data_IF_798791302336
#
_entry.id   IF_798791302336
#
_cell.length_a   1.000
_cell.length_b   1.000
_cell.length_c   1.000
_cell.angle_alpha   90.00
_cell.angle_beta   90.00
_cell.angle_gamma   90.00
#
_symmetry.space_group_name_H-M   'P 1'
#
loop_
_entity.id
_entity.type
_entity.pdbx_description
1 polymer ?
#
# COMPACT_ATOMS: atom_id res chain seq x y z
N UNK A 1 -14.47 -12.10 9.04
CA UNK A 1 -13.97 -10.68 10.07
C UNK A 1 -14.20 -9.55 8.95
N UNK A 2 -14.59 -8.37 8.84
CA UNK A 2 -14.66 -7.43 7.91
C UNK A 2 -13.63 -6.87 7.44
N UNK A 3 -12.70 -6.47 8.34
CA UNK A 3 -11.41 -6.51 8.20
C UNK A 3 -10.49 -7.11 6.98
N UNK A 4 -10.43 -8.19 6.89
CA UNK A 4 -9.88 -9.10 5.82
C UNK A 4 -10.49 -8.89 4.70
N UNK A 5 -11.91 -9.12 4.22
CA UNK A 5 -13.24 -8.89 3.46
C UNK A 5 -12.74 -7.78 2.83
N UNK A 6 -12.64 -6.55 3.70
CA UNK A 6 -12.40 -5.54 3.08
C UNK A 6 -11.30 -5.28 2.03
N UNK A 7 -10.04 -5.74 2.57
CA UNK A 7 -8.79 -5.97 2.06
C UNK A 7 -8.99 -6.23 0.54
N UNK A 8 -9.68 -8.29 0.36
CA UNK A 8 -9.75 -8.62 -0.37
C UNK A 8 -10.84 -7.87 -1.49
N UNK A 9 -11.80 -7.64 -0.87
CA UNK A 9 -13.05 -6.78 -2.18
C UNK A 9 -12.75 -5.67 -2.62
N UNK A 10 -12.13 -4.49 -1.45
CA UNK A 10 -12.10 -3.00 -1.53
C UNK A 10 -10.80 -2.82 -2.08
N UNK A 11 -9.33 -3.63 -1.82
CA UNK A 11 -8.35 -2.76 -1.98
C UNK A 11 -7.70 -2.41 -1.17
N UNK A 12 -7.94 -2.45 -0.08
CA UNK A 12 -7.76 -1.58 1.62
C UNK A 12 -6.52 -2.05 1.82
N UNK A 13 -5.77 -1.05 2.35
CA UNK A 13 -4.46 -1.56 3.36
C UNK A 13 -4.81 -1.53 4.12
N UNK A 14 -4.36 -2.47 4.88
CA UNK A 14 -4.27 -2.78 6.47
C UNK A 14 -3.48 -3.12 7.05
N UNK A 15 -2.64 -2.14 7.81
CA UNK A 15 -1.89 -1.46 8.81
C UNK A 15 -2.07 -1.92 10.29
N UNK A 16 -1.20 -3.30 10.71
CA UNK A 16 -1.47 -3.67 11.98
C UNK A 16 -0.47 -2.52 12.98
N UNK A 17 -0.89 -2.73 14.03
CA UNK A 17 -0.09 -1.99 14.85
C UNK A 17 0.19 -2.98 16.11
N UNK A 18 1.22 -3.51 16.68
CA UNK A 18 0.93 -4.26 18.04
C UNK A 18 1.91 -3.51 19.27
N UNK A 19 0.78 -3.25 20.38
CA UNK A 19 0.49 -2.38 20.79
C UNK A 19 0.66 -3.08 22.26
N UNK A 20 2.39 -3.32 22.99
CA UNK A 20 2.67 -3.94 24.50
C UNK A 20 2.05 -5.43 23.95
N UNK A 21 2.21 -6.20 22.71
CA UNK A 21 1.91 -7.40 22.26
C UNK A 21 3.16 -7.64 21.36
N UNK A 22 3.75 -9.58 21.27
CA UNK A 22 4.25 -9.80 20.59
C UNK A 22 3.67 -10.23 19.54
N UNK A 23 3.82 -9.65 18.32
CA UNK A 23 3.11 -10.14 16.95
C UNK A 23 2.91 -11.78 16.75
N UNK A 24 3.81 -12.50 17.34
CA UNK A 24 4.08 -14.08 17.58
C UNK A 24 2.83 -14.44 18.11
N UNK A 25 2.46 -14.25 19.48
CA UNK A 25 1.43 -14.38 20.50
C UNK A 25 0.35 -14.29 19.67
N UNK A 26 0.17 -13.02 19.13
CA UNK A 26 -1.40 -12.94 18.13
C UNK A 26 -0.98 -14.01 17.10
N UNK A 27 -0.25 -13.99 16.37
CA UNK A 27 -0.20 -14.85 15.05
C UNK A 27 -0.18 -16.44 15.55
N UNK A 28 0.63 -17.25 16.67
CA UNK A 28 -0.03 -18.41 17.02
C UNK A 28 -0.65 -18.72 18.28
N UNK A 29 -1.53 -17.57 18.60
CA UNK A 29 -2.77 -17.42 19.08
C UNK A 29 -1.88 -18.07 20.58
N UNK A 30 -1.13 -17.86 21.15
CA UNK A 30 -0.37 -18.38 22.78
C UNK A 30 -0.90 -17.34 23.54
N UNK A 31 -0.64 -17.48 24.81
CA UNK A 31 -0.43 -16.97 26.26
C UNK A 31 -1.95 -16.38 26.42
N UNK A 32 -2.06 -14.71 26.42
CA UNK A 32 -3.32 -14.33 27.08
C UNK A 32 -4.29 -14.43 25.41
N UNK A 33 -4.18 -14.36 24.73
CA UNK A 33 -5.16 -14.93 22.87
C UNK A 33 -5.49 -15.96 22.76
N UNK A 34 -4.50 -17.18 23.15
CA UNK A 34 -4.76 -18.57 23.66
C UNK A 34 -6.27 -18.62 24.71
N UNK A 35 -5.96 -18.47 25.62
CA UNK A 35 -6.42 -18.41 26.87
C UNK A 35 -8.24 -17.35 26.35
N UNK A 36 -8.16 -16.77 26.27
CA UNK A 36 -9.49 -15.67 25.65
C UNK A 36 -9.77 -16.14 24.38
N UNK A 37 -9.45 -17.24 23.27
CA UNK A 37 -10.05 -17.62 22.17
C UNK A 37 -10.54 -18.80 22.72
N UNK A 38 -10.27 -19.44 23.47
CA UNK A 38 -10.60 -20.62 24.12
C UNK A 38 -11.71 -20.69 25.34
N UNK A 39 -12.06 -19.39 26.08
CA UNK A 39 -12.97 -18.86 26.56
C UNK A 39 -14.52 -18.68 25.70
N UNK A 40 -13.95 -18.04 25.04
CA UNK A 40 -14.96 -17.80 23.95
C UNK A 40 -15.31 -18.67 22.95
N UNK A 41 -14.17 -19.60 22.41
CA UNK A 41 -14.84 -20.82 22.24
C UNK A 41 -16.00 -21.49 23.30
N UNK A 42 -15.58 -21.09 24.24
CA UNK A 42 -16.87 -22.22 25.72
C UNK A 42 -18.15 -21.21 25.53
N UNK A 43 -18.16 -19.99 25.43
CA UNK A 43 -19.02 -18.95 25.08
C UNK A 43 -19.69 -19.39 24.16
N UNK A 44 -19.29 -19.73 22.85
CA UNK A 44 -19.75 -19.37 21.71
C UNK A 44 -20.13 -21.02 21.04
N UNK A 45 -20.04 -21.84 22.15
CA UNK A 45 -20.34 -23.39 21.27
C UNK A 45 -21.15 -23.79 20.37
N UNK A 46 -22.12 -22.80 20.34
CA UNK A 46 -23.02 -23.23 19.54
C UNK A 46 -22.83 -22.90 17.41
N UNK A 47 -21.83 -22.00 18.35
CA UNK A 47 -21.30 -21.19 16.43
C UNK A 47 -19.97 -21.11 16.48
N UNK A 48 -19.20 -22.39 16.57
CA UNK A 48 -17.75 -22.68 16.56
C UNK A 48 -17.22 -22.13 15.27
N UNK A 49 -17.92 -21.61 14.40
CA UNK A 49 -17.75 -20.93 13.01
C UNK A 49 -17.11 -19.45 12.91
N UNK A 50 -17.60 -19.02 14.02
CA UNK A 50 -17.42 -17.52 14.31
C UNK A 50 -15.95 -17.43 15.22
N UNK A 51 -16.04 -18.01 15.57
CA UNK A 51 -14.64 -18.24 17.00
C UNK A 51 -13.19 -18.39 15.61
N UNK A 52 -13.62 -19.36 15.16
CA UNK A 52 -12.59 -19.86 13.99
C UNK A 52 -12.17 -19.01 12.70
N UNK A 53 -13.36 -18.10 12.77
CA UNK A 53 -13.59 -16.57 11.74
C UNK A 53 -12.38 -15.61 12.33
N UNK A 54 -12.16 -16.10 13.47
CA UNK A 54 -11.43 -14.69 14.20
C UNK A 54 -10.05 -15.39 14.39
N UNK A 55 -9.84 -16.64 15.00
CA UNK A 55 -8.62 -17.16 14.95
C UNK A 55 -7.74 -16.83 13.17
N UNK A 56 -8.43 -17.25 12.20
CA UNK A 56 -7.87 -17.03 11.07
C UNK A 56 -7.39 -16.08 10.64
N UNK A 57 -8.70 -14.77 10.72
CA UNK A 57 -8.09 -13.28 10.56
C UNK A 57 -7.30 -12.83 11.38
N UNK A 58 -7.12 -13.02 13.00
CA UNK A 58 -6.09 -12.89 13.63
C UNK A 58 -4.57 -13.33 13.19
N UNK A 59 -4.05 -14.68 13.00
CA UNK A 59 -3.11 -14.88 11.99
C UNK A 59 -2.35 -14.12 10.82
N UNK A 60 -3.90 -14.04 10.03
CA UNK A 60 -3.17 -13.73 9.17
C UNK A 60 -2.75 -12.19 8.90
N UNK A 61 -3.51 -11.07 9.88
CA UNK A 61 -3.45 -10.16 10.30
C UNK A 61 -1.83 -9.84 10.90
N UNK A 62 -2.07 -10.57 11.77
CA UNK A 62 -0.28 -11.17 12.39
C UNK A 62 0.85 -11.12 10.98
N UNK A 63 0.45 -11.71 9.74
CA UNK A 63 1.17 -11.78 9.24
C UNK A 63 1.73 -10.94 7.78
N UNK A 64 1.03 -9.56 8.62
CA UNK A 64 0.97 -8.23 7.85
C UNK A 64 2.40 -7.52 8.07
N UNK A 65 3.04 -7.11 7.02
CA UNK A 65 3.87 -6.21 8.05
C UNK A 65 3.53 -5.07 8.66
N UNK A 66 4.11 -4.26 9.49
CA UNK A 66 3.08 -3.28 10.83
C UNK A 66 4.09 -3.32 11.83
N UNK A 67 3.54 -2.61 12.60
CA UNK A 67 4.70 -2.10 13.97
C UNK A 67 4.44 -2.51 15.45
N UNK A 68 5.76 -3.05 15.58
CA UNK A 68 5.45 -3.39 16.83
C UNK A 68 6.35 -2.93 17.81
N UNK A 69 5.24 -2.02 19.37
CA UNK A 69 5.61 -0.98 20.11
C UNK A 69 6.81 -1.40 21.27
N UNK A 70 6.57 -2.55 21.69
CA UNK A 70 7.32 -3.20 22.92
C UNK A 70 7.17 -2.59 23.86
N UNK A 71 9.15 -2.30 24.33
CA UNK A 71 9.44 -1.10 24.99
C UNK A 71 9.45 0.40 24.40
N UNK A 72 9.19 0.61 23.27
CA UNK A 72 9.73 1.73 22.23
C UNK A 72 8.92 3.01 23.08
N UNK A 73 9.36 4.21 22.13
CA UNK A 73 9.00 5.24 22.58
C UNK A 73 7.51 5.61 21.24
N UNK A 74 6.13 5.54 21.79
CA UNK A 74 4.94 5.47 21.61
C UNK A 74 5.24 6.92 20.93
N UNK A 75 5.67 8.01 21.40
CA UNK A 75 5.56 9.48 20.11
C UNK A 75 6.34 9.35 19.00
N UNK A 76 7.34 8.46 18.71
CA UNK A 76 8.20 8.24 17.77
C UNK A 76 7.06 7.11 16.96
N UNK A 77 6.39 6.21 17.56
CA UNK A 77 5.59 5.11 16.97
C UNK A 77 4.22 6.26 15.84
N UNK A 78 3.51 6.95 16.70
CA UNK A 78 2.73 7.68 16.23
C UNK A 78 3.33 8.44 15.28
N UNK A 79 3.99 9.36 15.56
CA UNK A 79 5.31 10.08 14.48
C UNK A 79 4.92 9.37 13.08
N UNK A 80 5.75 7.92 13.17
CA UNK A 80 5.57 7.54 11.97
C UNK A 80 4.70 6.70 11.07
N UNK A 81 3.95 6.27 12.13
CA UNK A 81 2.38 6.07 11.56
C UNK A 81 1.37 7.41 11.35
N UNK A 82 1.38 8.40 11.35
CA UNK A 82 1.28 9.70 10.93
C UNK A 82 1.60 9.94 9.29
N UNK A 83 3.15 9.88 9.57
CA UNK A 83 3.67 10.48 8.35
C UNK A 83 3.62 9.14 7.00
N UNK A 84 3.30 7.82 7.23
CA UNK A 84 2.52 7.10 6.41
C UNK A 84 1.27 7.10 6.18
N UNK A 85 0.35 7.22 6.89
CA UNK A 85 -0.98 6.90 6.65
C UNK A 85 -1.40 8.42 5.80
N UNK A 86 -0.52 9.64 6.02
CA UNK A 86 -0.67 10.58 5.70
C UNK A 86 -0.17 10.80 3.91
N UNK A 87 0.82 9.97 4.06
CA UNK A 87 1.31 9.69 2.39
C UNK A 87 0.58 8.65 1.57
N UNK A 88 -0.13 7.55 2.32
CA UNK A 88 -1.17 7.10 1.63
C UNK A 88 -2.60 7.67 1.15
N UNK A 89 -2.71 8.80 1.78
CA UNK A 89 -4.36 9.26 1.91
C UNK A 89 -3.81 10.70 1.13
N UNK A 90 -3.30 11.03 0.83
CA UNK A 90 -2.79 12.08 0.39
C UNK A 90 -2.12 11.66 -1.15
N UNK A 91 -2.01 10.87 -1.61
CA UNK A 91 -1.28 10.18 -2.70
C UNK A 91 -2.84 10.44 -4.20
N UNK A 92 -2.38 10.67 -5.28
CA UNK A 92 -3.61 10.80 -6.35
C UNK A 92 -4.13 9.09 -6.69
N UNK A 93 -4.75 9.11 -6.42
CA UNK A 93 -5.42 7.82 -6.98
C UNK A 93 -5.90 7.87 -8.46
N UNK A 94 -4.93 7.24 -9.52
CA UNK A 94 -5.37 6.99 -11.10
C UNK A 94 -6.38 6.05 -11.26
N UNK A 95 -7.16 6.41 -11.83
CA UNK A 95 -8.08 5.65 -12.23
C UNK A 95 -7.76 4.68 -13.14
N UNK A 96 -7.70 3.49 -12.87
CA UNK A 96 -7.03 2.38 -13.66
C UNK A 96 -8.12 2.54 -14.63
N UNK A 97 -9.10 1.12 -14.65
CA UNK A 97 -10.31 1.01 -15.34
C UNK A 97 -11.43 0.56 -14.69
N UNK A 98 -12.32 0.22 -15.21
CA UNK A 98 -13.90 -0.20 -14.98
C UNK A 98 -13.95 -1.38 -14.09
N UNK A 99 -13.56 -2.36 -15.31
CA UNK A 99 -13.10 -3.77 -14.72
C UNK A 99 -12.02 -4.53 -15.36
N UNK A 100 -11.07 -4.04 -14.37
CA UNK A 100 -9.77 -4.65 -14.74
C UNK A 100 -9.39 -6.32 -14.69
N UNK A 101 -9.15 -6.80 -15.55
CA UNK A 101 -9.26 -8.49 -15.23
C UNK A 101 -7.62 -8.55 -15.84
N UNK A 102 -6.84 -9.72 -15.18
CA UNK A 102 -5.61 -10.03 -15.07
C UNK A 102 -4.40 -9.56 -15.38
N UNK A 103 -4.73 -8.24 -14.35
CA UNK A 103 -3.92 -6.96 -13.91
C UNK A 103 -3.16 -7.66 -12.77
N UNK A 104 -3.30 -8.29 -11.95
CA UNK A 104 -3.05 -8.70 -10.72
C UNK A 104 -1.27 -9.58 -11.22
N UNK A 105 -1.70 -10.37 -12.03
CA UNK A 105 -0.31 -11.55 -12.41
C UNK A 105 1.41 -10.66 -12.96
N UNK A 106 0.42 -9.84 -13.67
CA UNK A 106 1.64 -8.65 -14.32
C UNK A 106 1.93 -7.74 -13.30
N UNK A 107 1.34 -7.33 -12.38
CA UNK A 107 1.57 -6.17 -11.37
C UNK A 107 2.97 -6.95 -10.13
N UNK A 108 3.03 -8.52 -9.94
CA UNK A 108 3.90 -8.86 -9.21
C UNK A 108 4.83 -9.06 -10.01
N UNK A 109 4.68 -9.29 -11.54
CA UNK A 109 5.92 -9.38 -12.81
C UNK A 109 7.05 -8.31 -12.37
N UNK A 110 6.19 -6.81 -12.33
CA UNK A 110 6.70 -5.63 -12.41
C UNK A 110 7.03 -4.74 -11.10
N UNK A 111 6.20 -5.71 -9.51
CA UNK A 111 6.80 -5.25 -8.52
C UNK A 111 8.06 -5.92 -8.38
N UNK A 112 8.35 -6.99 -8.70
CA UNK A 112 9.16 -7.68 -8.67
C UNK A 112 10.74 -7.07 -9.55
N UNK A 113 10.24 -6.83 -10.81
CA UNK A 113 11.99 -6.17 -11.34
C UNK A 113 11.89 -4.66 -10.75
N UNK A 114 11.03 -4.24 -9.89
CA UNK A 114 11.37 -2.80 -9.55
C UNK A 114 11.88 -3.14 -8.02
N UNK A 115 11.68 -4.13 -7.13
CA UNK A 115 12.29 -4.54 -6.06
C UNK A 115 12.66 -3.23 -5.31
N UNK A 116 11.50 -2.38 -4.30
CA UNK A 116 11.45 -1.66 -4.30
C UNK A 116 12.51 -1.39 -2.59
N UNK A 117 12.67 -2.78 -2.31
CA UNK A 117 13.33 -2.65 -0.97
C UNK A 117 15.17 -2.54 -1.07
N UNK A 118 15.35 -2.15 -2.36
CA UNK A 118 16.80 -2.24 -2.85
C UNK A 118 17.19 -0.83 -2.69
N UNK A 119 18.01 -0.52 -2.63
CA UNK A 119 18.24 1.34 -2.47
C UNK A 119 19.54 1.24 -3.45
N UNK A 120 18.97 1.22 -4.88
CA UNK A 120 19.59 1.18 -6.16
C UNK A 120 18.46 1.87 -6.88
N UNK A 121 18.85 2.87 -8.47
CA UNK A 121 17.86 3.26 -9.46
C UNK A 121 17.76 2.21 -10.32
N UNK A 122 16.29 1.78 -10.82
CA UNK A 122 15.65 1.21 -11.71
C UNK A 122 14.92 2.47 -12.92
N UNK A 123 14.93 1.47 -14.12
CA UNK A 123 14.10 1.73 -14.67
C UNK A 123 13.41 -0.04 -15.85
N UNK A 124 12.01 0.37 -15.26
CA UNK A 124 11.06 -0.45 -16.41
C UNK A 124 10.41 -0.14 -17.62
N UNK A 125 10.66 -0.76 -18.26
CA UNK A 125 9.66 -0.49 -19.85
C UNK A 125 8.79 -1.57 -19.81
N UNK A 126 7.29 -0.85 -20.39
CA UNK A 126 6.10 -2.03 -20.38
C UNK A 126 6.12 -1.57 -21.61
N UNK A 127 6.40 -2.57 -22.66
CA UNK A 127 6.39 -2.84 -24.33
C UNK A 127 5.45 -3.83 -24.63
N UNK A 128 4.43 -3.35 -26.04
CA UNK A 128 3.51 -4.36 -26.37
C UNK A 128 2.63 -3.19 -27.46
N UNK A 129 1.82 -4.20 -28.07
CA UNK A 129 0.93 -3.51 -29.00
C UNK A 129 0.38 -2.60 -28.65
N UNK A 130 -0.46 -1.68 -29.51
CA UNK A 130 -1.20 -0.60 -29.57
C UNK A 130 -2.48 -1.09 -28.55
N UNK A 131 -3.32 -0.75 -27.62
CA UNK A 131 -4.46 -1.10 -27.15
C UNK A 131 -4.40 -2.58 -25.65
N UNK A 132 -3.36 -3.19 -25.68
CA UNK A 132 -2.82 -4.09 -24.93
C UNK A 132 -3.10 -3.40 -23.42
N UNK A 133 -3.30 -2.44 -22.90
CA UNK A 133 -3.49 -1.68 -21.64
C UNK A 133 -2.11 -1.44 -20.73
N UNK A 134 -1.30 -1.61 -21.39
CA UNK A 134 0.66 -0.55 -21.04
C UNK A 134 0.37 0.49 -20.28
N UNK A 135 -0.46 1.59 -20.10
CA UNK A 135 -0.57 2.43 -19.56
C UNK A 135 -1.48 2.65 -18.17
N UNK A 136 -2.30 1.18 -18.56
CA UNK A 136 -3.17 0.95 -17.42
C UNK A 136 -2.76 0.36 -16.71
N UNK A 137 -1.79 -0.53 -16.93
CA UNK A 137 -0.97 -1.74 -15.50
C UNK A 137 0.04 -0.37 -15.24
N UNK A 138 0.85 0.04 -15.52
CA UNK A 138 1.41 1.45 -15.50
C UNK A 138 0.95 2.39 -14.67
N UNK A 139 -0.53 2.50 -14.21
CA UNK A 139 -1.26 3.52 -13.51
C UNK A 139 -1.80 2.49 -12.18
N UNK A 140 -1.71 1.21 -12.32
CA UNK A 140 -1.79 -0.33 -11.11
C UNK A 140 -0.59 -0.19 -10.31
N UNK A 141 0.46 0.02 -11.15
CA UNK A 141 1.30 0.35 -10.26
C UNK A 141 2.44 1.20 -9.61
N UNK A 142 1.87 2.26 -10.39
CA UNK A 142 1.66 3.61 -9.31
C UNK A 142 0.87 3.69 -8.07
N UNK A 143 -0.55 3.59 -8.29
CA UNK A 143 -1.20 3.00 -7.24
C UNK A 143 -0.96 2.35 -6.16
N UNK A 144 -0.21 1.35 -6.71
CA UNK A 144 0.51 0.24 -5.62
C UNK A 144 1.34 0.73 -5.05
N UNK A 145 2.56 1.25 -5.22
CA UNK A 145 4.16 1.94 -4.75
C UNK A 145 3.99 3.31 -4.31
N UNK A 146 3.62 4.03 -5.29
CA UNK A 146 3.78 5.11 -4.78
C UNK A 146 3.95 6.19 -4.05
N UNK A 147 3.31 5.52 -2.71
CA UNK A 147 2.84 6.15 -1.34
C UNK A 147 3.95 5.34 -0.51
N UNK A 148 5.58 4.35 -0.98
CA UNK A 148 6.24 3.48 -0.85
C UNK A 148 7.60 4.53 -0.65
N UNK A 149 7.31 5.38 -1.83
CA UNK A 149 8.80 6.65 -1.96
C UNK A 149 7.90 8.24 -1.04
N UNK A 150 9.01 8.64 -1.10
CA UNK A 150 9.26 10.19 -0.59
C UNK A 150 8.41 11.17 -1.26
N UNK A 151 8.50 11.12 -2.57
CA UNK A 151 7.46 11.70 -3.54
C UNK A 151 7.48 10.79 -4.60
N UNK A 152 6.46 10.84 -5.23
CA UNK A 152 6.03 10.23 -6.30
C UNK A 152 5.46 11.19 -7.98
N UNK A 153 5.07 10.72 -9.00
CA UNK A 153 4.62 11.54 -9.63
C UNK A 153 4.55 10.59 -10.99
N UNK A 154 3.48 10.84 -11.67
CA UNK A 154 2.84 10.24 -12.95
C UNK A 154 2.57 11.24 -14.32
N UNK A 155 3.54 11.34 -15.16
CA UNK A 155 3.62 11.99 -16.23
C UNK A 155 2.43 11.03 -17.25
N UNK A 156 1.49 11.70 -18.04
CA UNK A 156 0.83 11.06 -18.56
C UNK A 156 1.00 11.67 -19.93
N UNK A 157 0.63 11.33 -21.30
CA UNK A 157 0.58 11.54 -22.17
C UNK A 157 1.84 12.73 -23.28
N UNK A 158 2.75 11.78 -22.66
CA UNK A 158 4.33 12.78 -22.80
C UNK A 158 4.41 13.05 -24.08
N UNK A 159 4.46 11.72 -24.95
CA UNK A 159 4.38 12.02 -26.37
C UNK A 159 3.75 13.24 -27.05
N UNK A 160 2.53 13.16 -26.59
CA UNK A 160 1.48 13.89 -27.70
C UNK A 160 1.83 15.27 -26.87
N UNK A 161 2.15 15.39 -25.32
CA UNK A 161 2.44 16.85 -24.78
C UNK A 161 3.76 17.50 -25.40
N UNK A 162 4.99 16.57 -25.87
CA UNK A 162 6.10 17.02 -26.01
C UNK A 162 6.33 17.69 -27.66
N UNK A 163 5.44 17.27 -28.24
CA UNK A 163 5.05 17.94 -29.26
C UNK A 163 4.68 19.06 -29.96
N UNK A 164 3.91 19.70 -28.87
CA UNK A 164 3.52 20.92 -28.67
C UNK A 164 4.25 21.61 -28.05
N UNK A 165 4.10 23.17 -28.84
CA UNK A 165 5.49 24.11 -28.28
C UNK A 165 5.23 24.73 -26.89
N UNK A 166 6.73 24.56 -26.28
CA UNK A 166 7.12 24.42 -24.85
C UNK A 166 6.95 23.43 -23.84
N UNK A 167 6.20 22.05 -24.72
CA UNK A 167 5.60 21.22 -24.13
C UNK A 167 6.46 20.58 -23.37
N UNK A 168 7.86 20.41 -23.41
CA UNK A 168 8.64 19.40 -22.81
C UNK A 168 9.11 20.31 -21.73
N UNK A 169 8.92 21.68 -21.78
CA UNK A 169 9.14 22.55 -20.28
C UNK A 169 8.20 22.02 -19.23
N UNK A 170 6.76 22.12 -20.03
CA UNK A 170 5.80 21.97 -18.87
C UNK A 170 5.63 20.61 -18.57
N UNK A 171 6.25 19.34 -18.97
CA UNK A 171 6.40 18.45 -18.30
C UNK A 171 7.51 17.94 -17.35
N UNK A 172 8.74 18.61 -17.36
CA UNK A 172 9.63 18.96 -16.82
C UNK A 172 9.18 19.96 -15.89
N UNK A 173 8.65 20.74 -15.29
CA UNK A 173 8.11 21.70 -14.03
C UNK A 173 6.67 21.27 -13.31
N UNK A 174 6.28 20.37 -14.33
CA UNK A 174 5.35 19.15 -13.74
C UNK A 174 5.84 18.37 -13.10
N UNK A 175 7.15 17.46 -13.65
CA UNK A 175 7.31 16.42 -12.89
C UNK A 175 8.34 17.18 -11.20
N UNK A 176 8.96 18.44 -11.80
CA UNK A 176 9.56 19.09 -10.82
C UNK A 176 8.60 19.38 -9.58
N UNK A 177 7.38 19.97 -9.80
CA UNK A 177 6.28 20.33 -8.59
C UNK A 177 5.99 19.17 -8.09
N UNK A 178 5.85 18.08 -8.83
CA UNK A 178 4.83 16.82 -8.00
C UNK A 178 6.06 16.50 -7.06
N UNK A 179 7.21 15.78 -7.83
CA UNK A 179 8.68 15.26 -6.52
C UNK A 179 9.28 16.27 -5.69
N UNK A 180 8.90 17.39 -5.51
CA UNK A 180 9.80 18.70 -4.61
C UNK A 180 8.71 19.00 -3.87
N UNK A 181 7.63 18.77 -4.02
CA UNK A 181 6.62 19.62 -4.11
C UNK A 181 6.53 20.97 -4.52
N UNK A 182 5.30 21.87 -4.54
CA UNK A 182 5.44 23.47 -4.71
C UNK A 182 6.70 24.14 -3.93
N UNK A 183 7.43 24.41 -4.57
CA UNK A 183 8.02 25.37 -3.68
C UNK A 183 7.13 26.14 -3.76
N UNK A 184 6.69 26.68 -2.67
CA UNK A 184 6.27 27.61 -1.99
C UNK A 184 7.59 28.42 -1.62
N UNK A 185 8.04 29.30 -2.46
CA UNK A 185 8.65 30.18 -2.04
C UNK A 185 7.87 31.36 -0.84
N UNK A 186 8.40 30.64 -0.54
CA UNK A 186 8.49 31.63 1.12
C UNK A 186 9.37 32.44 0.75
N UNK A 187 8.87 33.85 0.53
CA UNK A 187 9.05 35.31 0.16
C UNK A 187 9.74 35.81 1.36
N UNK A 188 10.91 36.36 0.86
CA UNK A 188 11.68 37.05 1.82
C UNK A 188 11.40 38.30 1.93
#
# INVERSE_FOLDING_TARGET
MKILECKEKKQQLVLPVFYHVDPSEVRNQQESYGEALARHEDRFKDDKTKVQKWRTGLQEVANFAGWHLGNGDESKLVKEIVQLVSRIVNHTYLNVAKYPIGIEPRLQDVSLLLSVEMNDVRMVGIVGIGGIGKTTIAKAIYNLMAYQFESSCFLSNVSETSKREGGLVQLQETLLCEILGSLKYEDW
#
